data_IF_567791926213
#
_entry.id   IF_567791926213
#
_cell.length_a   1.000
_cell.length_b   1.000
_cell.length_c   1.000
_cell.angle_alpha   90.00
_cell.angle_beta   90.00
_cell.angle_gamma   90.00
#
_symmetry.space_group_name_H-M   'P 1'
#
loop_
_entity.id
_entity.type
_entity.pdbx_description
1 polymer ?
#
# COMPACT_ATOMS: atom_id res chain seq x y z
N UNK A 1 2.60 -1.65 5.85
CA UNK A 1 2.47 -1.99 4.60
C UNK A 1 1.14 -2.50 4.86
N UNK A 2 -0.50 -2.21 3.98
CA UNK A 2 -1.76 -3.10 3.63
C UNK A 2 -1.81 -3.96 2.90
N UNK A 3 -2.03 -5.54 3.16
CA UNK A 3 -2.46 -6.58 2.07
C UNK A 3 -3.45 -6.58 2.78
N UNK A 4 -4.41 -7.42 1.51
CA UNK A 4 -5.49 -8.03 1.52
C UNK A 4 -5.47 -9.57 2.12
N UNK A 5 -6.04 -10.27 2.78
CA UNK A 5 -5.97 -11.72 3.04
C UNK A 5 -6.55 -12.65 2.34
N UNK A 6 -7.10 -11.80 0.92
CA UNK A 6 -8.03 -12.93 0.01
C UNK A 6 -7.12 -12.48 -1.28
N UNK A 7 -5.49 -11.89 -1.50
CA UNK A 7 -4.68 -11.34 -2.48
C UNK A 7 -3.51 -12.74 -2.46
N UNK A 8 -3.95 -13.49 -2.85
CA UNK A 8 -2.91 -15.50 -2.74
C UNK A 8 -2.07 -14.84 -3.54
N UNK A 9 -2.33 -14.07 -4.61
CA UNK A 9 -1.13 -14.67 -6.17
C UNK A 9 -0.15 -13.42 -5.50
N UNK A 10 -0.17 -12.72 -4.73
CA UNK A 10 0.93 -11.40 -4.31
C UNK A 10 2.14 -12.31 -4.07
N UNK A 11 3.16 -12.37 -4.47
CA UNK A 11 4.73 -13.02 -4.57
C UNK A 11 5.27 -11.98 -4.04
N UNK A 12 6.80 -12.80 -2.79
CA UNK A 12 7.68 -12.08 -2.54
C UNK A 12 8.22 -11.20 -3.41
N UNK A 13 8.61 -11.05 -4.33
CA UNK A 13 8.91 -10.48 -5.41
C UNK A 13 8.31 -9.12 -5.99
N UNK A 14 7.38 -9.40 -5.70
CA UNK A 14 6.40 -7.87 -5.67
C UNK A 14 6.27 -7.33 -4.47
N UNK A 15 6.77 -8.02 -3.09
CA UNK A 15 7.07 -7.36 -1.52
C UNK A 15 8.33 -6.33 -1.73
N UNK A 16 9.36 -6.91 -2.25
CA UNK A 16 10.80 -6.67 -2.44
C UNK A 16 10.35 -5.57 -3.44
N UNK A 17 9.71 -5.28 -4.26
CA UNK A 17 9.70 -4.55 -5.04
C UNK A 17 9.17 -2.71 -4.69
N UNK A 18 7.86 -3.35 -4.08
CA UNK A 18 7.21 -2.21 -3.22
C UNK A 18 8.30 -1.46 -2.07
N UNK A 19 9.04 -2.56 -1.29
CA UNK A 19 10.25 -1.80 -0.21
C UNK A 19 10.96 -0.65 -0.91
N UNK A 20 11.70 -1.75 -1.96
CA UNK A 20 12.60 -0.68 -2.62
C UNK A 20 12.21 0.66 -3.09
N UNK A 21 10.97 0.78 -3.55
CA UNK A 21 10.56 1.57 -4.08
C UNK A 21 10.38 2.99 -2.65
N UNK A 22 9.99 2.36 -1.67
CA UNK A 22 9.64 2.85 -0.29
C UNK A 22 10.58 3.73 0.51
N UNK A 23 11.92 2.89 -0.08
CA UNK A 23 13.19 2.97 0.72
C UNK A 23 13.45 3.99 0.18
N UNK A 24 13.27 4.12 -0.98
CA UNK A 24 13.82 5.34 -2.31
C UNK A 24 13.08 6.83 -2.33
N UNK A 25 11.73 6.61 -1.35
CA UNK A 25 11.11 8.13 -1.03
C UNK A 25 10.16 7.67 0.15
N UNK A 26 10.80 7.59 1.48
CA UNK A 26 9.70 6.71 2.54
C UNK A 26 8.46 7.65 3.22
N UNK A 27 8.68 9.10 2.39
CA UNK A 27 7.55 10.14 2.64
C UNK A 27 6.72 9.85 1.90
N UNK A 28 6.55 8.79 0.87
CA UNK A 28 5.50 8.81 -0.36
C UNK A 28 5.00 7.36 -0.01
N UNK A 29 3.68 7.54 -0.10
CA UNK A 29 2.85 6.25 -0.83
C UNK A 29 3.11 5.34 -2.28
N UNK A 30 3.40 4.10 -2.27
CA UNK A 30 3.69 3.36 -2.87
C UNK A 30 3.04 2.06 -3.09
N UNK A 31 2.37 2.09 -4.43
CA UNK A 31 1.58 0.93 -4.42
C UNK A 31 1.99 0.48 -5.99
N UNK A 32 1.34 -0.95 -6.03
CA UNK A 32 1.55 -1.76 -7.56
C UNK A 32 0.62 -1.51 -8.22
N UNK A 33 1.14 -1.23 -9.81
CA UNK A 33 0.80 -1.15 -11.16
C UNK A 33 0.90 -2.24 -11.83
N UNK A 34 -0.15 -2.87 -12.64
CA UNK A 34 -0.33 -4.15 -13.68
C UNK A 34 -1.05 -3.72 -14.47
N UNK A 35 -0.51 -3.93 -15.58
CA UNK A 35 -1.84 -3.75 -16.86
C UNK A 35 -2.34 -2.30 -17.52
N UNK A 36 -1.47 -1.01 -16.15
CA UNK A 36 -2.09 0.54 -16.05
C UNK A 36 -3.14 0.42 -14.93
N UNK A 37 -3.25 -0.77 -14.28
CA UNK A 37 -4.34 -0.60 -12.90
C UNK A 37 -3.64 -1.17 -11.40
N UNK A 38 -3.98 0.45 -11.25
CA UNK A 38 -3.24 -0.01 -9.98
C UNK A 38 -3.59 -0.96 -8.78
N UNK A 39 -3.05 -1.14 -8.16
CA UNK A 39 -3.30 -3.11 -6.95
C UNK A 39 -2.45 -2.53 -5.20
N UNK A 40 -2.98 -3.44 -4.63
CA UNK A 40 -2.65 -4.06 -3.46
C UNK A 40 -1.30 -5.07 -3.47
N UNK A 41 -0.43 -5.20 -2.94
CA UNK A 41 -0.21 -4.07 -1.25
C UNK A 41 -0.18 -3.02 -1.55
N UNK A 42 -0.43 -2.29 -0.44
CA UNK A 42 -0.15 -0.15 -0.03
C UNK A 42 1.38 0.20 0.74
N UNK A 43 1.82 0.47 0.59
CA UNK A 43 3.16 1.25 1.59
C UNK A 43 2.36 2.69 2.13
N UNK A 44 1.79 2.54 2.97
CA UNK A 44 1.62 3.92 3.52
C UNK A 44 2.96 4.55 4.70
N UNK A 45 3.21 5.76 4.50
CA UNK A 45 4.11 6.13 5.05
C UNK A 45 3.53 6.84 6.37
N UNK A 46 4.63 6.63 7.50
CA UNK A 46 3.97 6.97 9.24
C UNK A 46 3.91 7.85 9.30
N UNK A 47 3.68 9.85 8.61
CA UNK A 47 2.92 10.65 8.44
C UNK A 47 1.43 10.73 8.38
N UNK A 48 1.07 9.55 7.76
CA UNK A 48 -0.76 9.45 7.68
C UNK A 48 -1.15 8.55 8.18
N UNK A 49 -0.56 8.01 9.33
CA UNK A 49 -1.38 7.32 9.99
C UNK A 49 -2.36 8.10 11.22
N UNK A 50 -2.17 8.81 11.86
CA UNK A 50 -3.56 9.91 12.16
C UNK A 50 -3.99 9.72 11.49
N UNK A 51 -4.51 10.05 10.12
CA UNK A 51 -5.68 10.21 9.33
C UNK A 51 -6.12 8.68 8.52
N UNK A 52 -5.40 7.63 9.01
CA UNK A 52 -5.97 7.01 8.61
C UNK A 52 -6.82 5.86 9.90
N UNK A 53 -6.57 6.44 11.05
CA UNK A 53 -7.25 6.26 12.39
C UNK A 53 -8.20 6.73 12.44
N UNK A 54 -8.28 8.11 12.01
CA UNK A 54 -9.67 8.83 11.56
C UNK A 54 -10.28 8.24 11.33
N UNK A 55 -10.42 7.83 10.06
CA UNK A 55 -11.62 7.13 8.94
C UNK A 55 -12.57 6.24 10.23
N UNK A 56 -13.81 6.30 9.91
CA UNK A 56 -14.76 5.80 10.59
C UNK A 56 -15.88 4.98 9.26
N UNK A 57 -16.61 4.05 9.51
CA UNK A 57 -17.58 3.62 8.97
C UNK A 57 -16.79 2.28 7.89
N UNK A 58 -17.22 1.77 7.03
CA UNK A 58 -16.20 0.78 6.10
C UNK A 58 -15.94 1.60 4.69
N UNK A 59 -14.73 2.87 5.16
CA UNK A 59 -13.82 3.52 4.40
C UNK A 59 -12.38 2.82 4.86
N UNK A 60 -11.95 2.65 3.64
CA UNK A 60 -10.45 2.72 4.19
C UNK A 60 -9.53 4.10 3.08
N UNK A 61 -8.22 4.33 3.51
CA UNK A 61 -7.60 5.06 2.69
C UNK A 61 -7.33 5.83 1.42
N UNK A 62 -8.09 5.23 0.84
CA UNK A 62 -8.63 5.40 -0.70
C UNK A 62 -9.65 6.27 -1.18
N UNK A 63 -10.49 6.53 0.13
CA UNK A 63 -11.79 6.97 -0.34
C UNK A 63 -11.24 8.71 -0.82
#
# INVERSE_FOLDING_TARGET
MFLLGDQTLVTGATIEKLLAAFYAEPERWVAPYYHGRRGNPVITPSPWFGAIHALTGDTGPRA
#
